data_IF_770892701907
#
_entry.id   IF_770892701907
#
_cell.length_a   1.000
_cell.length_b   1.000
_cell.length_c   1.000
_cell.angle_alpha   90.00
_cell.angle_beta   90.00
_cell.angle_gamma   90.00
#
_symmetry.space_group_name_H-M   'P 1'
#
loop_
_entity.id
_entity.type
_entity.pdbx_description
1 polymer ?
#
# COMPACT_ATOMS: atom_id res chain seq x y z
N UNK A 1 28.88 -31.05 -18.22
CA UNK A 1 28.34 -29.99 -18.17
C UNK A 1 27.22 -29.83 -17.77
N UNK A 2 26.75 -29.60 -16.10
CA UNK A 2 25.50 -29.40 -16.03
C UNK A 2 25.19 -27.97 -16.06
N UNK A 3 23.84 -27.71 -16.68
CA UNK A 3 22.87 -26.55 -16.92
C UNK A 3 22.23 -26.16 -15.06
N UNK A 4 22.73 -25.50 -14.43
CA UNK A 4 22.26 -24.99 -13.26
C UNK A 4 21.19 -23.88 -13.53
N UNK A 5 19.94 -24.95 -13.66
CA UNK A 5 18.76 -23.97 -13.38
C UNK A 5 18.25 -23.36 -12.25
N UNK A 6 18.93 -22.21 -12.24
CA UNK A 6 18.64 -21.20 -11.36
C UNK A 6 16.99 -20.75 -10.96
N UNK A 7 16.62 -22.11 -10.39
CA UNK A 7 14.97 -21.45 -9.79
C UNK A 7 15.33 -20.68 -8.83
N UNK A 8 14.89 -19.45 -9.41
CA UNK A 8 14.58 -18.07 -8.42
C UNK A 8 13.89 -18.53 -7.24
N UNK A 9 14.14 -18.33 -5.98
CA UNK A 9 13.07 -18.46 -4.45
C UNK A 9 12.10 -17.72 -5.05
N UNK A 10 10.95 -17.88 -5.46
CA UNK A 10 9.55 -17.84 -4.88
C UNK A 10 9.93 -16.93 -3.32
N UNK A 11 9.60 -15.85 -3.20
CA UNK A 11 10.09 -15.17 -2.20
C UNK A 11 8.70 -15.53 -1.31
N UNK A 12 8.49 -16.47 -0.64
CA UNK A 12 7.33 -16.78 0.14
C UNK A 12 7.88 -15.80 1.09
N UNK A 13 7.45 -14.74 1.35
CA UNK A 13 6.79 -13.45 1.91
C UNK A 13 5.52 -13.43 2.33
N UNK A 14 5.17 -14.23 3.08
CA UNK A 14 4.02 -14.22 3.87
C UNK A 14 4.50 -12.76 4.27
N UNK A 15 4.73 -11.56 4.15
CA UNK A 15 4.38 -10.38 4.65
C UNK A 15 3.38 -10.64 6.06
N UNK A 16 4.33 -10.47 7.27
CA UNK A 16 3.11 -9.83 8.52
C UNK A 16 2.96 -8.85 7.20
N UNK A 17 1.56 -8.68 6.86
CA UNK A 17 1.19 -7.59 5.95
C UNK A 17 1.54 -6.38 6.81
N UNK A 18 1.93 -5.49 7.10
CA UNK A 18 1.91 -4.18 7.59
C UNK A 18 0.66 -3.59 6.88
N UNK A 19 -0.02 -3.65 8.58
CA UNK A 19 -1.18 -3.04 8.52
C UNK A 19 -1.39 -1.91 6.99
N UNK A 20 -2.87 -1.91 6.69
CA UNK A 20 -3.11 -0.94 5.49
C UNK A 20 -3.22 0.14 6.57
N UNK A 21 -2.54 1.51 5.62
CA UNK A 21 -2.37 2.92 6.17
C UNK A 21 -3.80 3.63 6.02
N UNK A 22 -4.58 2.82 5.16
CA UNK A 22 -5.53 3.92 4.80
C UNK A 22 -6.44 2.67 3.26
N UNK A 23 -8.05 2.88 3.44
CA UNK A 23 -8.44 1.99 2.34
C UNK A 23 -9.50 3.19 1.44
N UNK A 24 -9.99 2.30 0.40
CA UNK A 24 -10.93 3.08 -0.22
C UNK A 24 -11.86 1.74 -1.00
N UNK A 25 -12.91 1.99 -0.04
CA UNK A 25 -13.84 0.81 -0.05
C UNK A 25 -14.96 1.26 -1.22
N UNK A 26 -14.78 0.18 -1.85
CA UNK A 26 -16.29 -0.35 -3.00
C UNK A 26 -17.20 -1.14 -2.47
N UNK A 27 -18.20 -1.57 -3.25
CA UNK A 27 -19.17 -2.59 -2.69
C UNK A 27 -18.44 -3.92 -2.49
N UNK A 28 -17.82 -4.57 -3.49
CA UNK A 28 -16.86 -6.14 -3.63
C UNK A 28 -15.44 -5.52 -3.94
N UNK A 29 -14.87 -4.58 -3.80
CA UNK A 29 -13.41 -4.12 -3.64
C UNK A 29 -12.92 -2.99 -2.79
N UNK A 30 -11.67 -2.80 -2.65
CA UNK A 30 -11.37 -2.08 -1.58
C UNK A 30 -9.80 -1.99 -2.24
N UNK A 31 -9.12 -0.93 -2.34
CA UNK A 31 -7.71 -0.88 -2.53
C UNK A 31 -7.06 -0.39 -1.11
N UNK A 32 -6.15 -1.05 -0.85
CA UNK A 32 -5.53 -0.93 0.47
C UNK A 32 -4.22 0.15 0.06
N UNK A 33 -3.53 1.05 0.94
CA UNK A 33 -2.67 1.43 0.81
C UNK A 33 -1.51 1.20 1.77
N UNK A 34 -0.18 0.60 1.57
CA UNK A 34 1.01 0.10 2.54
C UNK A 34 1.64 0.91 2.62
N UNK A 35 2.31 0.65 3.98
CA UNK A 35 3.53 2.13 4.03
C UNK A 35 4.54 0.75 4.65
N UNK A 36 5.75 1.00 4.19
CA UNK A 36 7.04 -0.04 5.57
C UNK A 36 8.01 0.98 4.93
N UNK A 37 8.59 1.24 6.20
CA UNK A 37 10.31 1.81 6.33
C UNK A 37 11.59 0.30 6.58
N UNK A 38 12.28 0.37 5.75
CA UNK A 38 13.44 -0.42 5.10
C UNK A 38 14.63 0.21 5.67
N UNK A 39 14.83 0.76 6.78
CA UNK A 39 16.13 2.00 7.27
C UNK A 39 15.38 2.97 6.48
N UNK A 40 16.33 3.94 5.82
CA UNK A 40 16.29 5.08 5.49
C UNK A 40 15.60 4.84 4.07
N UNK A 41 14.93 3.80 3.44
CA UNK A 41 13.74 3.63 2.51
C UNK A 41 12.38 3.86 2.84
N UNK A 42 12.12 4.61 2.59
CA UNK A 42 10.04 4.34 2.56
C UNK A 42 9.75 3.74 1.17
N UNK A 43 9.28 2.85 1.94
CA UNK A 43 7.94 1.98 0.67
C UNK A 43 7.05 2.03 0.48
N UNK A 44 5.79 2.20 -0.48
CA UNK A 44 4.31 2.61 -0.80
C UNK A 44 4.11 1.39 -1.84
N UNK A 45 3.37 0.59 -1.35
CA UNK A 45 2.69 -0.36 -2.11
C UNK A 45 0.99 0.02 -2.19
N UNK A 46 0.46 0.09 -3.16
CA UNK A 46 -1.18 -0.35 -3.30
C UNK A 46 -1.59 -1.48 -3.91
N UNK A 47 -2.26 -2.29 -3.29
CA UNK A 47 -3.20 -3.24 -3.30
C UNK A 47 -4.60 -3.19 -3.74
N UNK A 48 -4.64 -3.76 -4.46
CA UNK A 48 -6.55 -3.77 -4.93
C UNK A 48 -6.62 -5.70 -4.55
N UNK A 49 -7.85 -5.59 -3.75
CA UNK A 49 -8.43 -6.61 -2.95
C UNK A 49 -10.08 -6.54 -3.48
N UNK A 50 -10.48 -7.60 -4.04
CA UNK A 50 -11.66 -7.77 -4.94
C UNK A 50 -12.20 -9.14 -3.94
N UNK A 51 -13.82 -9.17 -3.81
CA UNK A 51 -14.32 -10.30 -3.38
C UNK A 51 -15.44 -10.62 -4.88
N UNK A 52 -15.11 -11.45 -5.85
CA UNK A 52 -15.48 -12.21 -6.92
C UNK A 52 -15.88 -13.61 -6.44
N UNK A 53 -17.54 -14.23 -6.92
CA UNK A 53 -17.73 -14.86 -6.36
C UNK A 53 -17.56 -15.95 -5.20
N UNK A 54 -17.49 -15.53 -4.52
CA UNK A 54 -16.91 -15.80 -3.27
C UNK A 54 -15.83 -16.36 -2.63
N UNK A 55 -14.80 -15.94 -4.07
CA UNK A 55 -13.13 -16.25 -3.68
C UNK A 55 -12.73 -14.31 -3.07
N UNK A 56 -11.95 -14.32 -2.34
CA UNK A 56 -10.73 -13.23 -2.37
C UNK A 56 -9.95 -13.23 -3.05
N UNK A 57 -9.68 -12.15 -4.35
CA UNK A 57 -9.05 -11.76 -5.15
C UNK A 57 -7.86 -10.73 -4.26
N UNK A 58 -6.30 -10.49 -4.80
CA UNK A 58 -5.68 -9.75 -4.11
C UNK A 58 -4.44 -9.06 -5.42
N UNK A 59 -4.55 -8.40 -6.09
CA UNK A 59 -3.47 -7.73 -7.01
C UNK A 59 -2.77 -6.07 -6.72
N UNK A 60 -1.45 -6.24 -6.38
CA UNK A 60 -0.36 -5.15 -6.59
C UNK A 60 -0.96 -4.55 -7.76
N UNK A 61 -1.23 -2.75 -7.41
CA UNK A 61 -1.50 -1.94 -9.17
C UNK A 61 -0.46 -1.64 -8.68
N UNK A 62 0.51 -1.06 -7.87
CA UNK A 62 1.98 -0.07 -7.95
C UNK A 62 2.53 -0.31 -6.50
N UNK A 63 3.96 -0.08 -6.74
CA UNK A 63 4.98 -0.14 -5.74
C UNK A 63 6.00 1.03 -5.98
N UNK A 64 6.10 2.06 -5.24
CA UNK A 64 7.07 3.10 -5.30
C UNK A 64 7.99 3.09 -4.02
N UNK A 65 9.09 3.52 -4.21
CA UNK A 65 10.13 3.98 -3.61
C UNK A 65 10.90 5.27 -3.30
N UNK A 66 10.86 6.09 -1.88
CA UNK A 66 11.62 6.78 -1.77
C UNK A 66 12.60 7.05 -0.79
N UNK A 67 13.62 8.08 -0.58
CA UNK A 67 14.15 8.31 1.19
C UNK A 67 13.90 9.40 1.47
N UNK A 68 12.58 10.43 0.67
CA UNK A 68 12.36 11.67 1.31
C UNK A 68 11.35 11.59 1.72
N UNK A 69 10.76 12.07 2.67
CA UNK A 69 9.71 11.79 3.23
C UNK A 69 8.30 12.95 2.60
N UNK A 70 8.82 14.21 2.12
CA UNK A 70 7.74 14.65 1.25
C UNK A 70 7.29 14.36 0.33
N UNK A 71 8.20 13.52 -0.62
CA UNK A 71 8.29 13.11 -1.56
C UNK A 71 7.12 11.53 -1.52
N UNK A 72 7.36 10.90 -0.42
CA UNK A 72 6.52 9.95 0.01
C UNK A 72 4.92 10.70 0.10
N UNK A 73 4.66 11.21 0.55
CA UNK A 73 3.14 12.26 0.81
C UNK A 73 2.41 12.37 -0.42
N UNK A 74 3.99 13.04 -1.82
CA UNK A 74 3.21 13.18 -3.12
C UNK A 74 2.80 11.82 -4.07
N UNK A 75 4.24 10.37 -3.31
CA UNK A 75 3.70 9.07 -4.21
C UNK A 75 2.15 8.42 -3.58
N UNK A 76 2.06 8.92 -2.19
CA UNK A 76 0.92 8.44 -1.87
C UNK A 76 -0.50 9.15 -2.03
N UNK A 77 -0.38 10.47 -2.35
CA UNK A 77 -1.62 10.96 -3.76
C UNK A 77 -1.90 10.58 -4.60
N UNK A 78 -0.69 10.13 -5.53
CA UNK A 78 -0.44 9.41 -6.93
C UNK A 78 -1.41 8.39 -6.55
N UNK A 79 -0.72 7.76 -5.95
CA UNK A 79 -1.34 5.68 -5.72
C UNK A 79 -2.91 6.02 -5.19
N UNK A 80 -3.26 6.97 -4.94
CA UNK A 80 -4.84 7.25 -4.12
C UNK A 80 -5.08 7.59 -5.41
N UNK A 81 -5.08 7.90 -6.44
CA UNK A 81 -5.25 8.77 -7.44
C UNK A 81 -5.73 7.90 -8.90
N UNK A 82 -4.73 7.00 -8.76
CA UNK A 82 -5.05 5.61 -9.71
C UNK A 82 -5.59 4.79 -9.08
N UNK A 83 -5.48 4.43 -7.53
CA UNK A 83 -6.31 3.59 -7.03
C UNK A 83 -7.81 4.19 -7.09
N UNK A 84 -8.19 4.98 -7.05
CA UNK A 84 -9.54 5.98 -7.04
C UNK A 84 -10.22 5.27 -8.38
N UNK A 85 -9.79 5.73 -9.60
CA UNK A 85 -9.61 5.43 -11.27
C UNK A 85 -9.57 3.97 -11.40
N UNK A 86 -8.85 3.12 -10.59
CA UNK A 86 -8.78 1.47 -11.18
C UNK A 86 -10.02 1.00 -10.79
N UNK A 87 -10.75 1.41 -9.13
CA UNK A 87 -12.06 1.32 -8.80
C UNK A 87 -13.22 1.71 -9.51
N UNK A 88 -12.92 2.61 -10.53
CA UNK A 88 -14.05 3.25 -11.07
C UNK A 88 -13.81 2.57 -12.78
N UNK A 89 -12.99 2.22 -13.37
CA UNK A 89 -12.83 1.37 -14.82
C UNK A 89 -13.78 -0.12 -14.25
N UNK A 90 -13.83 -0.60 -13.08
CA UNK A 90 -13.76 -1.51 -12.44
C UNK A 90 -15.62 -1.61 -12.19
N UNK A 91 -16.33 -0.25 -12.46
CA UNK A 91 -17.98 0.11 -12.00
C UNK A 91 -17.91 -0.23 -11.03
N UNK A 92 -17.40 -0.40 -9.77
CA UNK A 92 -17.91 -0.54 -8.71
C UNK A 92 -18.65 0.53 -7.73
N UNK A 93 -19.69 0.58 -8.32
CA UNK A 93 -20.94 1.68 -7.37
C UNK A 93 -20.64 1.86 -5.55
N UNK A 94 -20.95 2.87 -5.11
CA UNK A 94 -21.06 3.45 -4.31
C UNK A 94 -19.25 3.89 -3.69
N UNK A 95 -18.73 3.72 -3.99
CA UNK A 95 -16.96 4.63 -4.18
C UNK A 95 -17.22 5.62 -2.34
N UNK A 96 -17.07 4.80 -1.51
CA UNK A 96 -16.63 5.76 0.11
C UNK A 96 -15.06 5.82 0.16
N UNK A 97 -14.86 7.11 -0.14
CA UNK A 97 -13.78 7.44 0.84
C UNK A 97 -13.14 7.11 2.31
N UNK A 98 -12.40 6.39 2.89
CA UNK A 98 -11.84 6.87 3.96
C UNK A 98 -12.19 7.94 4.69
N UNK A 99 -12.91 8.08 6.04
CA UNK A 99 -12.78 9.13 6.66
C UNK A 99 -11.08 9.87 6.93
N UNK A 100 -9.86 9.71 6.52
CA UNK A 100 -9.23 10.36 6.50
C UNK A 100 -8.25 10.29 5.16
N UNK A 101 -7.72 11.09 4.59
CA UNK A 101 -7.57 11.04 3.44
C UNK A 101 -5.65 10.12 3.34
N UNK A 102 -5.36 9.63 2.27
CA UNK A 102 -3.95 8.64 2.69
C UNK A 102 -2.92 9.41 2.93
N UNK A 103 -2.83 11.16 2.33
CA UNK A 103 -1.55 11.90 2.63
C UNK A 103 -1.73 11.88 4.24
N UNK A 104 -3.04 12.11 5.20
CA UNK A 104 -2.82 12.67 6.31
C UNK A 104 -2.30 11.53 7.39
N UNK A 105 -2.81 10.35 6.81
CA UNK A 105 -2.66 9.30 7.54
C UNK A 105 -0.98 8.90 7.50
N UNK A 106 -0.74 8.78 6.26
CA UNK A 106 1.22 8.57 5.85
C UNK A 106 1.82 10.20 6.89
N UNK A 107 1.34 11.20 6.84
CA UNK A 107 1.63 12.23 7.73
C UNK A 107 1.79 12.04 9.20
N UNK A 108 0.88 11.01 9.74
CA UNK A 108 0.42 10.73 11.24
C UNK A 108 1.27 9.81 11.77
N UNK A 109 1.86 8.77 10.76
CA UNK A 109 2.94 7.89 10.68
C UNK A 109 3.85 8.06 11.05
N UNK A 110 4.60 9.13 9.92
CA UNK A 110 5.49 10.00 10.38
C UNK A 110 5.99 10.47 11.86
N UNK A 111 4.89 11.34 12.28
CA UNK A 111 5.05 11.97 13.00
C UNK A 111 4.95 11.19 14.78
N UNK A 112 4.03 10.00 14.33
CA UNK A 112 4.43 9.00 15.42
C UNK A 112 5.42 8.31 15.51
N UNK A 113 6.41 8.14 14.65
CA UNK A 113 7.29 7.38 14.47
C UNK A 113 8.63 8.57 15.00
N UNK A 114 8.76 9.87 14.81
CA UNK A 114 9.27 10.63 15.45
C UNK A 114 9.49 11.09 17.07
N UNK A 115 7.58 11.00 17.42
CA UNK A 115 7.56 10.98 18.86
C UNK A 115 8.01 9.97 19.52
N UNK A 116 8.05 8.67 19.00
CA UNK A 116 8.66 7.54 19.68
C UNK A 116 10.95 7.56 19.69
N UNK A 117 11.48 8.15 18.80
CA UNK A 117 12.49 8.16 18.88
C UNK A 117 13.12 9.15 19.57
N UNK A 118 12.29 10.07 20.26
CA UNK A 118 12.33 11.12 21.16
C UNK A 118 12.82 10.82 22.52
N UNK A 119 11.39 9.54 22.75
CA UNK A 119 11.16 9.35 24.30
C UNK A 119 11.80 8.17 24.20
N UNK A 120 12.86 7.68 24.05
CA UNK A 120 13.85 6.69 24.20
C UNK A 120 14.87 6.95 24.41
N UNK A 121 15.26 8.56 25.28
CA UNK A 121 16.66 9.19 25.48
C UNK A 121 16.48 9.02 27.35
#
# INVERSE_FOLDING_TARGET
>A
MPTISAAVPTSLFVSVADPAISMLIGENAYVSIRYRRLGVLIELVSELSAHVGGRRWQEELDQQHTTDRDKALGIVCDLKYEAAKTLKIRDEPGYGSDPCDFQTTLERAFYREQTHAIASE
#
